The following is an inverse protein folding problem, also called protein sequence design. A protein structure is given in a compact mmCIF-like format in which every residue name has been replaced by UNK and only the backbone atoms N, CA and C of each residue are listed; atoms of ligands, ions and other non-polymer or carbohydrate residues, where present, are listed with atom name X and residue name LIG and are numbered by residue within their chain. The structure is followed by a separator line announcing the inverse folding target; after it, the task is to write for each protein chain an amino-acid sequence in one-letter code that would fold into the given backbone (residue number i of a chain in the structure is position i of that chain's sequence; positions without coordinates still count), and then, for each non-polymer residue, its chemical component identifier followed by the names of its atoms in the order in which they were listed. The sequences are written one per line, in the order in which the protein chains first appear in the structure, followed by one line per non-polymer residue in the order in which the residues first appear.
data_IF_522009415190
#
_entry.id   IF_522009415190
#
_cell.length_a   1.000
_cell.length_b   1.000
_cell.length_c   1.000
_cell.angle_alpha   90.00
_cell.angle_beta   90.00
_cell.angle_gamma   90.00
#
_symmetry.space_group_name_H-M   'P 1'
#
loop_
_entity.id
_entity.type
_entity.pdbx_description
1 polymer ?
#
# COMPACT_ATOMS: atom_id res chain seq x y z
N UNK A 1 49.49 -47.47 92.48
CA UNK A 1 49.59 -45.87 91.46
C UNK A 1 48.75 -46.16 90.45
N UNK A 2 47.62 -45.64 90.29
CA UNK A 2 47.39 -43.92 89.74
C UNK A 2 47.89 -44.05 88.13
N UNK A 3 47.17 -43.88 87.18
CA UNK A 3 45.35 -43.42 86.84
C UNK A 3 45.10 -43.46 84.91
N UNK A 4 44.15 -43.65 84.27
CA UNK A 4 43.10 -43.16 83.74
C UNK A 4 43.84 -42.20 82.60
N UNK A 5 43.37 -42.42 81.26
CA UNK A 5 42.56 -41.78 81.02
C UNK A 5 42.09 -42.35 79.09
N UNK A 6 41.12 -42.50 78.92
CA UNK A 6 40.50 -43.21 77.16
C UNK A 6 40.48 -41.60 76.82
N UNK A 7 40.29 -41.33 75.31
CA UNK A 7 39.66 -40.13 74.37
C UNK A 7 40.00 -40.56 73.23
N UNK A 8 38.86 -40.35 72.21
CA UNK A 8 37.94 -40.03 72.09
C UNK A 8 37.96 -40.43 70.39
N UNK A 9 36.89 -40.81 70.08
CA UNK A 9 36.49 -40.82 68.33
C UNK A 9 36.53 -39.20 68.17
N UNK A 10 36.81 -38.95 66.65
CA UNK A 10 36.68 -37.53 66.16
C UNK A 10 35.92 -38.17 64.91
N UNK A 11 34.68 -38.45 64.62
CA UNK A 11 33.89 -38.93 63.24
C UNK A 11 33.52 -36.98 62.74
N UNK A 12 34.20 -36.72 61.54
CA UNK A 12 33.83 -35.38 61.18
C UNK A 12 32.94 -35.40 60.16
N UNK A 13 31.86 -35.54 59.76
CA UNK A 13 31.00 -35.93 58.63
C UNK A 13 31.29 -35.20 57.46
N UNK A 14 31.10 -35.14 56.37
CA UNK A 14 30.77 -35.20 55.23
C UNK A 14 30.17 -33.85 55.37
N UNK A 15 30.47 -32.63 54.58
CA UNK A 15 30.23 -31.26 54.25
C UNK A 15 29.63 -31.42 53.08
N UNK A 16 27.88 -31.23 52.64
CA UNK A 16 28.08 -31.36 51.66
C UNK A 16 27.80 -30.17 50.52
N UNK A 17 28.79 -30.40 49.73
CA UNK A 17 29.42 -29.89 48.95
C UNK A 17 28.27 -28.50 48.55
N UNK A 18 28.25 -26.94 48.83
CA UNK A 18 27.33 -26.40 48.23
C UNK A 18 27.92 -26.22 46.66
N UNK A 19 27.24 -26.76 46.03
CA UNK A 19 26.81 -25.96 44.27
C UNK A 19 26.33 -24.79 44.46
N UNK A 20 27.12 -23.69 43.98
CA UNK A 20 26.84 -22.86 43.61
C UNK A 20 25.43 -23.03 42.51
N UNK A 21 24.41 -23.56 42.46
CA UNK A 21 23.49 -23.18 41.55
C UNK A 21 23.78 -21.79 40.27
N UNK A 22 24.68 -21.74 39.34
CA UNK A 22 24.70 -20.99 38.21
C UNK A 22 23.35 -20.88 37.61
N UNK A 23 23.06 -19.51 37.98
CA UNK A 23 21.94 -19.20 37.59
C UNK A 23 21.29 -19.34 36.30
N UNK A 24 20.46 -20.61 36.02
CA UNK A 24 20.12 -21.13 34.23
C UNK A 24 19.51 -20.01 34.02
N UNK A 25 20.10 -19.29 32.81
CA UNK A 25 19.24 -17.97 31.82
C UNK A 25 17.66 -19.00 31.95
N UNK A 26 17.11 -17.68 32.26
CA UNK A 26 15.74 -18.27 32.04
C UNK A 26 15.23 -18.29 30.47
N UNK A 27 14.80 -19.36 30.55
CA UNK A 27 14.70 -19.95 29.01
C UNK A 27 13.08 -19.67 28.62
N UNK A 28 13.36 -18.20 27.86
CA UNK A 28 11.94 -17.73 27.20
C UNK A 28 11.07 -18.69 26.71
N UNK A 29 9.90 -18.29 27.22
CA UNK A 29 8.89 -18.88 26.31
C UNK A 29 8.67 -18.38 25.02
N UNK A 30 8.31 -19.50 24.08
CA UNK A 30 8.09 -19.12 22.84
C UNK A 30 6.93 -17.90 22.64
N UNK A 31 5.45 -17.85 23.73
CA UNK A 31 4.63 -17.44 23.87
C UNK A 31 5.82 -15.93 24.03
N UNK A 32 6.29 -15.46 24.89
CA UNK A 32 6.98 -14.75 25.30
C UNK A 32 7.62 -13.68 24.05
N UNK A 33 7.96 -14.63 23.32
CA UNK A 33 8.37 -14.22 22.40
C UNK A 33 7.89 -13.48 21.01
N UNK A 34 6.43 -14.64 21.06
CA UNK A 34 5.67 -14.36 19.98
C UNK A 34 5.09 -12.55 20.62
N UNK A 35 4.67 -12.52 21.46
CA UNK A 35 4.13 -11.29 21.82
C UNK A 35 5.06 -9.70 21.42
N UNK A 36 6.55 -10.00 21.44
CA UNK A 36 7.18 -9.34 21.04
C UNK A 36 7.73 -9.07 19.34
N UNK A 37 7.58 -9.75 18.54
CA UNK A 37 7.48 -10.41 17.02
C UNK A 37 6.46 -9.20 16.75
N UNK A 38 7.07 -8.67 15.34
CA UNK A 38 6.50 -7.67 14.71
C UNK A 38 5.47 -8.81 13.77
N UNK A 39 4.75 -8.03 12.60
CA UNK A 39 3.99 -8.88 12.17
C UNK A 39 4.90 -9.26 10.99
N UNK A 40 5.76 -8.37 10.07
CA UNK A 40 6.32 -8.82 9.51
C UNK A 40 7.30 -9.91 10.04
N UNK A 41 7.94 -10.44 11.17
CA UNK A 41 8.60 -11.58 11.46
C UNK A 41 7.42 -12.61 11.45
N UNK A 42 6.48 -12.87 11.74
CA UNK A 42 5.42 -13.82 12.29
C UNK A 42 5.13 -14.10 10.49
N UNK A 43 5.25 -13.23 9.70
CA UNK A 43 4.60 -13.78 8.31
C UNK A 43 5.98 -14.50 7.77
N UNK A 44 7.50 -14.44 7.84
CA UNK A 44 8.59 -14.96 7.81
C UNK A 44 8.97 -16.19 8.53
N UNK A 45 8.47 -16.34 9.62
CA UNK A 45 8.64 -17.57 10.65
C UNK A 45 7.18 -18.68 9.87
N UNK A 46 6.26 -17.93 9.25
CA UNK A 46 4.79 -18.89 8.46
C UNK A 46 5.61 -19.06 7.44
N UNK A 47 6.22 -18.03 6.70
CA UNK A 47 6.90 -19.09 4.94
C UNK A 47 8.10 -19.77 5.42
N UNK A 48 8.92 -19.39 6.84
CA UNK A 48 9.71 -21.21 7.49
C UNK A 48 9.42 -22.13 7.66
N UNK A 49 7.77 -22.29 8.11
CA UNK A 49 7.19 -23.46 8.32
C UNK A 49 6.49 -24.10 7.01
N UNK A 50 6.16 -23.21 6.16
CA UNK A 50 5.52 -23.68 4.98
C UNK A 50 6.80 -24.16 3.96
N UNK A 51 7.74 -24.07 4.18
CA UNK A 51 9.20 -24.47 3.55
C UNK A 51 9.49 -25.64 4.03
N UNK A 52 9.65 -25.93 5.74
CA UNK A 52 9.58 -27.03 5.88
C UNK A 52 8.95 -28.50 5.51
N UNK A 53 9.51 -29.67 5.23
CA UNK A 53 8.72 -30.96 4.86
C UNK A 53 7.76 -31.43 5.76
N UNK A 54 8.27 -31.26 6.84
CA UNK A 54 7.49 -31.60 8.36
C UNK A 54 6.33 -31.31 8.78
N UNK A 55 5.91 -29.98 7.97
CA UNK A 55 4.76 -28.43 8.81
C UNK A 55 4.06 -28.02 7.16
N UNK A 56 5.18 -27.97 6.51
CA UNK A 56 4.01 -27.49 5.30
C UNK A 56 2.77 -27.94 5.19
N UNK A 57 2.38 -29.14 5.15
CA UNK A 57 0.85 -29.58 5.60
C UNK A 57 0.05 -28.61 6.70
N UNK A 58 0.70 -29.69 7.30
CA UNK A 58 -0.23 -28.52 8.49
C UNK A 58 -0.14 -27.27 8.38
N UNK A 59 1.05 -26.60 8.01
CA UNK A 59 0.47 -24.85 8.13
C UNK A 59 -0.21 -24.58 6.75
N UNK A 60 0.12 -25.06 5.62
CA UNK A 60 -1.29 -25.02 4.71
C UNK A 60 -2.83 -25.05 4.70
N UNK A 61 -3.28 -26.14 5.69
CA UNK A 61 -3.95 -26.22 6.26
C UNK A 61 -4.57 -25.45 7.10
N UNK A 62 -3.78 -25.09 7.89
CA UNK A 62 -4.60 -23.63 9.08
C UNK A 62 -4.22 -22.38 8.12
N UNK A 63 -3.82 -21.90 7.47
CA UNK A 63 -3.84 -20.72 6.45
C UNK A 63 -5.20 -20.68 5.84
N UNK A 64 -5.35 -21.94 5.06
CA UNK A 64 -6.53 -21.97 4.10
C UNK A 64 -7.78 -21.95 5.22
N UNK A 65 -8.03 -22.56 6.67
CA UNK A 65 -8.94 -22.61 7.54
C UNK A 65 -9.23 -21.22 7.76
N UNK A 66 -8.04 -20.07 7.46
CA UNK A 66 -8.48 -18.48 8.00
C UNK A 66 -8.70 -17.79 6.85
N UNK A 67 -8.72 -18.37 5.31
CA UNK A 67 -8.21 -17.86 4.56
C UNK A 67 -9.33 -16.75 3.98
N UNK A 68 -10.85 -17.03 4.43
CA UNK A 68 -11.95 -15.96 4.20
C UNK A 68 -12.02 -14.85 5.01
N UNK A 69 -11.73 -15.18 6.73
CA UNK A 69 -11.34 -14.30 7.50
C UNK A 69 -9.84 -12.82 6.99
N UNK A 70 -9.23 -14.04 6.56
CA UNK A 70 -7.92 -13.01 6.12
C UNK A 70 -8.56 -11.90 5.08
N UNK A 71 -8.65 -12.58 4.01
CA UNK A 71 -9.54 -11.67 2.88
C UNK A 71 -10.52 -10.56 3.25
N UNK A 72 -11.59 -11.15 4.19
CA UNK A 72 -12.67 -10.03 4.45
C UNK A 72 -11.63 -8.78 5.56
N UNK A 73 -11.04 -9.58 5.85
CA UNK A 73 -9.70 -8.58 7.51
C UNK A 73 -9.18 -7.28 6.09
N UNK A 74 -8.34 -7.95 4.97
CA UNK A 74 -7.30 -7.11 3.99
C UNK A 74 -8.83 -6.55 3.06
N UNK A 75 -10.01 -6.60 2.66
CA UNK A 75 -10.45 -6.26 1.97
C UNK A 75 -11.15 -4.98 2.59
N UNK A 76 -11.93 -5.21 4.30
CA UNK A 76 -11.84 -3.67 4.88
C UNK A 76 -10.62 -2.66 4.97
N UNK A 77 -9.30 -3.43 5.35
CA UNK A 77 -8.51 -2.56 5.34
C UNK A 77 -7.82 -2.05 4.26
N UNK A 78 -8.12 -2.63 2.67
CA UNK A 78 -8.34 -2.11 1.66
C UNK A 78 -9.07 -0.93 1.31
N UNK A 79 -10.48 -0.99 1.45
CA UNK A 79 -11.43 -0.33 1.60
C UNK A 79 -11.37 0.96 1.90
N UNK A 80 -11.12 0.65 3.67
CA UNK A 80 -10.78 2.24 4.27
C UNK A 80 -9.73 2.67 3.92
N UNK A 81 -8.48 2.42 3.31
CA UNK A 81 -7.37 2.99 2.73
C UNK A 81 -7.93 3.87 1.44
N UNK A 82 -8.70 2.81 0.38
CA UNK A 82 -9.29 3.90 -0.31
C UNK A 82 -9.87 4.84 -0.29
N UNK A 83 -10.95 4.83 1.25
CA UNK A 83 -11.56 6.09 1.56
C UNK A 83 -10.51 7.13 1.91
N UNK A 84 -9.43 6.85 2.63
CA UNK A 84 -8.20 7.57 3.23
C UNK A 84 -8.08 8.05 2.55
N UNK A 85 -7.39 7.93 0.89
CA UNK A 85 -6.39 8.21 0.20
C UNK A 85 -7.70 9.56 -0.78
N UNK A 86 -9.39 8.88 -0.83
CA UNK A 86 -9.52 10.20 -1.76
C UNK A 86 -10.59 11.24 -0.31
N UNK A 87 -10.44 10.88 0.43
CA UNK A 87 -10.59 11.97 1.61
C UNK A 87 -9.60 13.24 1.58
N UNK A 88 -8.39 12.61 1.74
CA UNK A 88 -6.95 12.90 1.61
C UNK A 88 -6.58 13.88 0.26
N UNK A 89 -6.82 13.54 -0.72
CA UNK A 89 -6.55 14.18 -1.98
C UNK A 89 -7.37 15.13 -1.87
N UNK A 90 -9.14 15.23 -1.45
CA UNK A 90 -10.00 16.38 -1.64
C UNK A 90 -9.63 17.63 -0.54
N UNK A 91 -8.52 17.08 0.84
CA UNK A 91 -8.06 17.84 1.87
C UNK A 91 -6.96 18.64 0.84
N UNK A 92 -6.18 17.81 0.16
CA UNK A 92 -4.46 18.23 -0.12
C UNK A 92 -5.52 19.16 -1.46
N UNK A 93 -6.21 19.06 -2.24
CA UNK A 93 -6.40 20.07 -3.23
C UNK A 93 -6.76 21.63 -2.43
N UNK A 94 -7.71 21.31 -1.91
CA UNK A 94 -8.39 22.33 -0.53
C UNK A 94 -6.91 23.18 0.04
N UNK A 95 -6.36 22.42 0.42
CA UNK A 95 -5.10 22.84 1.34
C UNK A 95 -4.17 24.56 -0.36
N UNK A 96 -3.87 23.48 -1.48
CA UNK A 96 -3.22 24.13 -2.24
C UNK A 96 -4.31 25.50 -2.89
N UNK A 97 -5.23 24.85 -3.12
CA UNK A 97 -6.28 26.21 -3.39
C UNK A 97 -5.58 27.14 -2.67
N UNK A 98 -5.66 27.22 -1.04
CA UNK A 98 -5.56 28.20 -0.24
C UNK A 98 -4.18 28.95 -0.54
N UNK A 99 -3.42 28.14 -0.55
CA UNK A 99 -1.76 28.31 -0.86
C UNK A 99 -1.55 29.36 -1.84
N UNK A 100 -2.38 29.25 -3.46
CA UNK A 100 -1.95 29.39 -4.72
C UNK A 100 -3.17 30.96 -4.36
N UNK A 101 -4.36 31.19 -3.80
CA UNK A 101 -5.03 32.37 -3.60
C UNK A 101 -4.01 33.21 -2.59
N UNK A 102 -3.24 32.92 -1.71
CA UNK A 102 -2.56 33.27 -0.79
C UNK A 102 -1.09 33.87 -1.77
N UNK A 103 -0.41 33.47 -2.45
CA UNK A 103 0.31 33.93 -3.44
C UNK A 103 0.01 34.16 -5.18
N UNK A 104 -0.81 34.89 -5.44
CA UNK A 104 -1.38 35.27 -6.66
C UNK A 104 -1.18 33.91 -7.77
N UNK A 105 -1.60 33.05 -7.62
CA UNK A 105 -1.69 32.39 -8.61
C UNK A 105 -0.31 31.69 -9.43
N UNK A 106 1.07 32.08 -8.83
CA UNK A 106 2.64 32.21 -9.25
C UNK A 106 2.88 30.87 -9.32
N UNK A 107 2.67 29.72 -8.37
CA UNK A 107 3.21 28.73 -7.87
C UNK A 107 2.12 27.30 -8.27
N UNK A 108 1.06 27.81 -9.11
CA UNK A 108 0.22 26.41 -9.09
C UNK A 108 0.57 25.00 -9.96
N UNK A 109 1.50 25.54 -10.95
CA UNK A 109 1.78 23.87 -11.73
C UNK A 109 2.14 23.00 -10.71
N UNK A 110 3.25 23.52 -10.04
CA UNK A 110 4.13 22.68 -8.96
C UNK A 110 3.31 21.93 -8.03
N UNK A 111 2.46 22.78 -7.47
CA UNK A 111 2.15 22.35 -6.07
C UNK A 111 1.07 21.75 -5.96
N UNK A 112 0.38 21.37 -7.05
CA UNK A 112 -0.85 20.73 -7.48
C UNK A 112 -0.23 19.06 -7.13
N UNK A 113 0.46 18.94 -8.23
CA UNK A 113 0.81 18.03 -8.27
C UNK A 113 1.59 17.10 -7.45
N UNK A 114 2.45 18.16 -6.40
CA UNK A 114 3.65 17.65 -5.62
C UNK A 114 2.37 17.40 -4.15
N UNK A 115 1.28 17.79 -3.66
CA UNK A 115 -0.12 17.68 -3.13
C UNK A 115 -0.59 16.27 -3.32
N UNK A 116 -0.10 15.72 -4.88
CA UNK A 116 -1.21 14.50 -4.70
C UNK A 116 -0.47 13.22 -4.72
N UNK A 117 0.96 13.67 -5.22
CA UNK A 117 2.58 12.40 -5.27
C UNK A 117 2.44 11.91 -4.13
N UNK A 118 1.80 11.63 -2.58
CA UNK A 118 2.01 11.01 -1.72
C UNK A 118 1.06 10.11 -1.82
N UNK A 119 -0.35 10.24 -2.41
CA UNK A 119 -1.36 8.98 -2.97
C UNK A 119 -0.74 7.83 -3.98
N UNK A 120 0.03 8.31 -4.90
CA UNK A 120 0.48 7.39 -6.06
C UNK A 120 0.93 6.34 -5.34
N UNK A 121 2.04 6.20 -4.32
CA UNK A 121 2.45 4.74 -3.95
C UNK A 121 1.42 4.01 -2.94
N UNK A 122 0.35 4.62 -2.61
CA UNK A 122 -0.58 4.29 -1.04
C UNK A 122 -1.90 3.43 -2.48
N UNK A 123 -1.85 3.85 -3.61
CA UNK A 123 -2.61 3.56 -4.56
C UNK A 123 -1.99 2.22 -5.55
N UNK A 124 -0.94 2.07 -5.54
CA UNK A 124 0.10 1.09 -5.41
C UNK A 124 -0.03 0.51 -4.94
N UNK A 125 0.22 0.48 -2.95
CA UNK A 125 0.17 -0.10 -2.40
C UNK A 125 -1.55 -1.50 -2.36
N UNK A 126 -2.54 -0.47 -3.03
CA UNK A 126 -3.77 -1.50 -3.49
C UNK A 126 -3.84 -2.04 -4.57
N UNK A 127 -2.92 -1.85 -5.52
CA UNK A 127 -2.87 -2.81 -6.73
C UNK A 127 -2.36 -4.26 -6.26
N UNK A 128 -1.37 -3.73 -5.19
CA UNK A 128 -0.50 -4.65 -4.85
C UNK A 128 -1.62 -5.96 -4.13
N UNK A 129 -2.34 -5.75 -3.21
CA UNK A 129 -3.61 -6.00 -2.53
C UNK A 129 -3.87 -7.53 -3.50
N UNK A 130 -4.00 -7.05 -4.98
CA UNK A 130 -4.40 -8.11 -5.78
C UNK A 130 -6.16 -8.40 -6.09
N UNK A 131 -6.84 -9.41 -7.40
CA UNK A 131 -7.98 -9.47 -7.21
C UNK A 131 -8.22 -9.86 -6.05
N UNK A 132 -7.90 -10.76 -5.07
CA UNK A 132 -8.77 -11.43 -3.99
C UNK A 132 -9.36 -10.61 -3.29
N UNK A 133 -9.09 -9.48 -2.99
CA UNK A 133 -8.87 -8.05 -2.03
C UNK A 133 -9.99 -7.22 -3.13
N UNK A 134 -10.35 -7.15 -4.09
CA UNK A 134 -10.73 -6.37 -5.10
C UNK A 134 -9.69 -5.30 -5.03
N UNK A 135 -8.70 -5.49 -5.17
CA UNK A 135 -7.46 -4.38 -4.59
C UNK A 135 -7.53 -3.32 -6.06
N UNK A 136 -7.05 -4.12 -7.21
CA UNK A 136 -7.21 -2.95 -8.45
C UNK A 136 -8.56 -2.24 -8.72
N UNK A 137 -9.83 -2.95 -8.26
CA UNK A 137 -10.67 -2.06 -8.41
C UNK A 137 -10.58 -0.26 -7.53
N UNK A 138 -10.49 -1.24 -6.41
CA UNK A 138 -10.71 0.00 -5.16
C UNK A 138 -9.20 0.88 -5.64
N UNK A 139 -7.96 0.48 -6.05
CA UNK A 139 -7.24 1.43 -6.43
C UNK A 139 -7.23 2.18 -7.87
N UNK A 140 -8.22 1.43 -8.74
CA UNK A 140 -9.32 2.64 -9.65
C UNK A 140 -10.05 3.70 -9.20
N UNK A 141 -10.55 3.20 -8.12
CA UNK A 141 -11.52 4.14 -7.64
C UNK A 141 -10.52 5.43 -7.16
N UNK A 142 -9.55 5.48 -5.96
CA UNK A 142 -8.80 6.06 -5.25
C UNK A 142 -7.76 7.32 -6.64
N UNK A 143 -7.67 6.31 -7.73
CA UNK A 143 -6.67 7.07 -8.76
C UNK A 143 -7.73 8.21 -9.41
N UNK A 144 -8.85 7.57 -9.90
CA UNK A 144 -10.16 8.50 -10.60
C UNK A 144 -10.38 10.00 -9.79
N UNK A 145 -10.30 9.12 -8.52
CA UNK A 145 -10.54 10.30 -7.75
C UNK A 145 -9.26 11.84 -7.15
N UNK A 146 -8.01 10.89 -7.09
CA UNK A 146 -6.77 11.67 -6.89
C UNK A 146 -6.50 12.68 -8.25
N UNK A 147 -6.49 12.01 -9.29
CA UNK A 147 -6.51 12.15 -11.01
C UNK A 147 -7.19 13.44 -11.14
N UNK A 148 -8.41 13.57 -10.93
CA UNK A 148 -9.71 14.35 -10.98
C UNK A 148 -9.15 15.92 -10.19
N UNK A 149 -8.55 15.56 -8.99
CA UNK A 149 -8.32 17.05 -7.74
C UNK A 149 -7.10 17.30 -8.05
N UNK A 150 -6.11 16.55 -8.98
CA UNK A 150 -4.92 17.41 -9.68
C UNK A 150 -4.99 18.54 -10.83
N UNK A 151 -6.29 17.95 -11.24
CA UNK A 151 -6.70 19.12 -12.19
C UNK A 151 -7.53 20.67 -11.95
N UNK A 152 -6.58 21.53 -11.94
CA UNK A 152 -7.16 22.82 -11.37
C UNK A 152 -7.88 23.56 -12.71
N UNK A 153 -9.02 24.04 -12.32
CA UNK A 153 -9.83 24.98 -13.32
C UNK A 153 -9.50 26.44 -12.62
N UNK A 154 -9.16 27.08 -12.74
CA UNK A 154 -9.11 28.68 -12.41
C UNK A 154 -10.90 29.44 -13.44
N UNK A 155 -11.57 29.97 -12.20
CA UNK A 155 -12.58 30.77 -12.78
C UNK A 155 -12.17 32.29 -13.43
N UNK A 156 -12.53 32.30 -14.89
CA UNK A 156 -12.13 33.77 -15.45
C UNK A 156 -13.34 34.45 -14.77
N UNK A 157 -12.26 35.80 -14.03
CA UNK A 157 -13.02 36.98 -13.61
C UNK A 157 -11.60 37.87 -13.57
N UNK A 158 -10.74 37.92 -13.99
CA UNK A 158 -9.84 38.98 -13.95
C UNK A 158 -8.08 38.22 -14.82
N UNK A 159 -8.11 38.53 -15.99
CA UNK A 159 -6.75 38.89 -16.61
C UNK A 159 -6.20 37.54 -16.36
N UNK A 160 -5.66 36.02 -16.97
CA UNK A 160 -4.70 35.46 -17.77
C UNK A 160 -3.79 34.92 -17.08
N UNK A 161 -3.55 34.06 -15.86
CA UNK A 161 -2.81 33.19 -15.65
C UNK A 161 -3.21 31.70 -16.49
N UNK A 162 -2.74 32.08 -18.32
CA UNK A 162 -2.58 30.82 -19.01
C UNK A 162 -1.40 29.37 -18.28
N UNK A 163 -1.56 28.30 -18.40
CA UNK A 163 -1.26 27.33 -17.78
C UNK A 163 -0.40 27.26 -19.23
N UNK A 164 0.57 27.60 -19.43
CA UNK A 164 1.34 27.87 -20.99
C UNK A 164 2.23 26.17 -20.98
N UNK A 165 2.55 25.33 -20.07
CA UNK A 165 3.17 24.38 -19.92
C UNK A 165 3.08 23.61 -18.93
N UNK A 166 2.17 22.81 -19.40
CA UNK A 166 1.26 21.60 -18.86
C UNK A 166 2.37 20.21 -18.78
N UNK A 167 3.28 20.46 -20.02
CA UNK A 167 4.41 19.34 -20.39
C UNK A 167 5.35 19.10 -18.99
N UNK A 168 5.88 20.67 -18.57
CA UNK A 168 6.86 20.74 -17.29
C UNK A 168 6.30 20.10 -16.11
N UNK A 169 4.51 19.32 -15.69
CA UNK A 169 4.88 19.40 -14.68
C UNK A 169 3.82 17.51 -14.83
N UNK A 170 3.97 17.22 -15.73
CA UNK A 170 3.55 15.89 -17.19
C UNK A 170 4.10 14.63 -16.02
N UNK A 171 5.15 14.82 -14.85
CA UNK A 171 5.66 13.55 -14.53
C UNK A 171 4.93 12.87 -13.52
N UNK A 172 4.20 13.52 -12.75
CA UNK A 172 2.79 13.26 -12.31
C UNK A 172 1.88 12.86 -12.58
N UNK A 173 1.59 12.47 -14.22
CA UNK A 173 0.54 12.20 -14.82
C UNK A 173 1.02 10.72 -15.72
N UNK A 174 2.34 11.02 -15.88
CA UNK A 174 2.69 9.83 -16.16
C UNK A 174 2.91 8.55 -15.51
N UNK A 175 2.96 9.34 -14.07
CA UNK A 175 2.81 8.08 -12.96
C UNK A 175 1.55 7.17 -12.88
N UNK A 176 0.65 8.20 -12.97
CA UNK A 176 -1.00 8.07 -13.11
C UNK A 176 -1.12 7.00 -14.77
N UNK A 177 -0.59 7.29 -15.18
CA UNK A 177 -1.28 6.59 -16.75
C UNK A 177 -0.16 4.82 -16.65
N UNK A 178 0.83 5.16 -16.04
CA UNK A 178 1.93 4.18 -15.40
C UNK A 178 0.45 2.91 -14.21
N UNK A 179 0.09 3.73 -13.57
CA UNK A 179 -0.83 3.36 -12.74
C UNK A 179 -2.03 2.42 -13.44
N UNK A 180 -2.96 3.23 -14.04
CA UNK A 180 -3.42 3.18 -15.31
C UNK A 180 -3.91 1.85 -15.92
N UNK A 181 -2.63 1.89 -16.43
CA UNK A 181 -2.04 0.89 -17.18
C UNK A 181 -1.99 -0.42 -16.62
N UNK A 182 -1.34 -0.46 -15.52
CA UNK A 182 -1.28 -1.71 -14.52
C UNK A 182 -2.25 -2.17 -14.38
N UNK A 183 -3.10 -1.80 -13.78
CA UNK A 183 -4.76 -1.70 -13.26
C UNK A 183 -5.44 -2.76 -14.36
N UNK A 184 -5.24 -2.16 -15.37
CA UNK A 184 -6.17 -2.49 -16.50
C UNK A 184 -5.51 -3.96 -17.50
N UNK A 185 -3.95 -3.87 -17.34
CA UNK A 185 -3.47 -5.13 -17.33
C UNK A 185 -3.82 -6.10 -16.46
N UNK A 186 -4.54 -5.61 -15.46
CA UNK A 186 -4.76 -6.87 -14.08
C UNK A 186 -6.20 -7.33 -14.55
N UNK A 187 -6.62 -6.49 -14.62
CA UNK A 187 -8.35 -6.68 -15.13
C UNK A 187 -8.26 -7.02 -16.64
N UNK A 188 -7.35 -7.05 -17.27
CA UNK A 188 -7.57 -7.79 -18.71
C UNK A 188 -7.41 -9.26 -18.66
N UNK A 189 -6.87 -9.57 -17.45
CA UNK A 189 -6.25 -10.88 -17.34
C UNK A 189 -7.42 -11.63 -15.99
N UNK A 190 -7.73 -10.90 -15.27
CA UNK A 190 -8.73 -11.20 -14.11
C UNK A 190 -10.47 -10.98 -14.34
N UNK A 191 -10.41 -10.01 -15.29
CA UNK A 191 -12.15 -9.49 -14.89
C UNK A 191 -11.89 -8.68 -16.37
N UNK A 192 -12.20 -9.45 -17.57
CA UNK A 192 -12.20 -8.73 -18.83
C UNK A 192 -13.32 -8.06 -19.51
N UNK A 193 -14.47 -8.19 -18.33
CA UNK A 193 -16.04 -7.70 -18.16
C UNK A 193 -16.20 -6.09 -17.58
N UNK A 194 -15.22 -6.00 -16.71
CA UNK A 194 -14.82 -4.56 -15.92
C UNK A 194 -14.53 -4.13 -17.17
N UNK A 195 -13.57 -4.12 -18.06
CA UNK A 195 -12.92 -3.32 -19.26
C UNK A 195 -13.95 -2.92 -19.93
N UNK A 196 -15.24 -3.45 -20.18
CA UNK A 196 -16.63 -3.47 -20.99
C UNK A 196 -17.08 -3.39 -20.79
N UNK A 197 -17.89 -2.36 -19.74
CA UNK A 197 -19.02 -2.46 -18.66
C UNK A 197 -18.92 -0.96 -18.92
N UNK A 198 -18.24 -0.05 -19.28
CA UNK A 198 -18.00 1.41 -19.49
C UNK A 198 -16.64 1.74 -20.19
N UNK A 199 -17.38 2.56 -21.44
CA UNK A 199 -16.07 2.33 -22.69
C UNK A 199 -14.85 3.30 -21.65
N UNK A 200 -13.80 2.49 -21.46
CA UNK A 200 -12.52 3.13 -20.33
C UNK A 200 -12.42 4.07 -21.28
N UNK A 201 -12.18 4.56 -22.39
CA UNK A 201 -11.62 5.36 -23.55
C UNK A 201 -12.40 6.60 -23.48
N UNK A 202 -13.60 6.34 -23.41
CA UNK A 202 -14.28 7.73 -23.12
C UNK A 202 -14.06 8.38 -22.01
N UNK A 203 -14.08 7.42 -20.95
CA UNK A 203 -13.24 8.08 -19.39
C UNK A 203 -12.14 8.79 -19.64
N UNK A 204 -10.95 8.51 -19.69
CA UNK A 204 -9.92 8.94 -20.05
C UNK A 204 -10.12 9.95 -21.39
N UNK A 205 -10.57 9.85 -22.05
CA UNK A 205 -10.94 11.17 -22.88
C UNK A 205 -11.93 12.13 -22.27
N UNK A 206 -12.65 12.14 -21.33
CA UNK A 206 -12.94 13.07 -20.52
C UNK A 206 -12.18 13.81 -19.51
N UNK A 207 -11.12 13.16 -19.31
CA UNK A 207 -10.16 13.91 -18.11
C UNK A 207 -9.21 14.24 -18.92
N UNK A 208 -8.83 13.89 -19.92
CA UNK A 208 -8.08 15.07 -21.20
C UNK A 208 -8.53 15.58 -21.24
N UNK A 209 -10.16 15.89 -21.46
CA UNK A 209 -11.05 17.38 -21.66
C UNK A 209 -11.20 18.15 -20.42
N UNK A 210 -11.13 17.85 -19.49
CA UNK A 210 -11.54 18.03 -18.21
C UNK A 210 -10.34 19.09 -17.73
N UNK A 211 -8.68 18.43 -18.16
CA UNK A 211 -7.62 18.88 -18.22
C UNK A 211 -7.29 20.02 -19.47
N UNK A 212 -8.25 20.55 -19.93
CA UNK A 212 -7.72 21.38 -20.73
C UNK A 212 -6.83 22.59 -21.31
N UNK A 213 -5.85 22.66 -21.81
CA UNK A 213 -5.36 23.77 -22.50
C UNK A 213 -5.83 25.05 -23.25
N UNK A 214 -4.89 26.14 -23.71
CA UNK A 214 -5.20 26.93 -24.23
C UNK A 214 -5.30 26.78 -25.91
N UNK A 215 -4.93 25.51 -26.23
CA UNK A 215 -5.11 24.82 -27.49
C UNK A 215 -5.79 23.80 -27.73
N UNK A 216 -7.00 23.52 -26.90
CA UNK A 216 -7.88 22.58 -26.17
C UNK A 216 -7.56 21.28 -25.79
N UNK A 217 -8.38 20.27 -25.72
CA UNK A 217 -7.85 18.77 -24.94
C UNK A 217 -6.42 18.95 -24.75
N UNK A 218 -6.15 18.84 -23.48
CA UNK A 218 -5.07 18.24 -23.28
C UNK A 218 -4.31 16.59 -23.85
N UNK A 219 -4.17 16.13 -24.91
CA UNK A 219 -4.23 15.08 -26.00
C UNK A 219 -2.67 14.20 -25.70
N UNK A 220 -1.56 14.51 -24.62
CA UNK A 220 -0.47 13.88 -24.48
C UNK A 220 -0.55 13.11 -23.04
N UNK A 221 -1.56 13.53 -22.02
CA UNK A 221 -1.89 13.12 -21.19
C UNK A 221 -2.07 11.05 -21.53
N UNK A 222 -1.91 10.52 -20.90
CA UNK A 222 -2.30 8.99 -20.31
C UNK A 222 -2.28 7.66 -21.83
N UNK A 223 -1.40 8.58 -22.80
CA UNK A 223 -1.06 7.71 -24.14
C UNK A 223 -1.30 6.54 -24.04
N UNK A 224 -0.28 6.20 -22.97
CA UNK A 224 0.05 4.86 -22.53
C UNK A 224 -1.07 3.90 -22.77
N UNK A 225 -1.98 4.51 -21.56
CA UNK A 225 -3.42 3.75 -21.23
C UNK A 225 -4.10 3.34 -22.34
N UNK A 226 -4.26 4.71 -23.10
CA UNK A 226 -5.08 5.12 -24.34
C UNK A 226 -4.58 3.83 -25.29
N UNK A 227 -3.21 4.04 -25.75
CA UNK A 227 -2.46 2.85 -26.94
C UNK A 227 -3.22 1.51 -27.16
N UNK A 228 -3.02 1.04 -24.66
CA UNK A 228 -3.24 -0.29 -24.63
C UNK A 228 -5.20 -0.50 -24.90
N UNK A 229 -5.63 0.44 -24.45
CA UNK A 229 -6.83 0.32 -24.58
C UNK A 229 -7.82 0.25 -26.39
N UNK A 230 -6.96 0.86 -26.95
CA UNK A 230 -7.33 1.02 -28.69
C UNK A 230 -6.77 -0.39 -29.07
N UNK A 231 -5.48 -0.96 -28.74
CA UNK A 231 -5.42 -2.54 -29.03
C UNK A 231 -6.00 -3.43 -28.45
N UNK A 232 -6.63 -3.44 -27.31
CA UNK A 232 -7.89 -4.05 -26.26
C UNK A 232 -9.57 -3.93 -27.35
N UNK A 233 -9.56 -3.14 -27.06
CA UNK A 233 -11.15 -2.70 -27.67
C UNK A 233 -11.13 -2.81 -29.01
N UNK A 234 -11.70 -4.03 -30.20
CA UNK A 234 -11.99 -4.03 -31.57
C UNK A 234 -12.88 -2.46 -32.02
N UNK A 235 -11.85 -1.50 -32.48
CA UNK A 235 -13.19 -0.64 -33.04
C UNK A 235 -14.04 -1.61 -33.74
N UNK A 236 -15.21 -1.20 -32.80
CA UNK A 236 -16.81 -0.73 -33.66
C UNK A 236 -16.72 0.33 -34.56
N UNK A 237 -15.88 0.08 -35.83
CA UNK A 237 -16.52 1.12 -36.81
C UNK A 237 -18.08 1.39 -36.77
N UNK A 238 -18.39 2.44 -37.09
CA UNK A 238 -18.92 3.12 -37.56
C UNK A 238 -20.16 3.80 -36.78
#
# INVERSE_FOLDING_TARGET
MATKLKREHSYVPDEPSKRLAVPSKPETSPEVVLQHLSFSDLKEVVQTLLAHPATCTFTQSQLLAYQERAFDYSFNEAYEERCSIMLGASVARASAIKSAYANKGSQSLVLWPESMKPFLPRIQALIDKGTEVTGPVLAWDALKRATRMSIFEWYDDSDEITLNDEESCDWYHDEVDGLMLQIFRIQQQHDPEWLREEDPTKKIRKWQFLAKTIDGPCKYRYHRTLAFLGAFLPTTEA
#
